data_IF_409491890838
#
_entry.id   IF_409491890838
#
_cell.length_a   1.000
_cell.length_b   1.000
_cell.length_c   1.000
_cell.angle_alpha   90.00
_cell.angle_beta   90.00
_cell.angle_gamma   90.00
#
_symmetry.space_group_name_H-M   'P 1'
#
loop_
_entity.id
_entity.type
_entity.pdbx_description
1 polymer ?
#
# COMPACT_ATOMS: atom_id res chain seq x y z
N UNK A 1 -9.04 -12.44 -17.41
CA UNK A 1 -9.04 -11.32 -17.00
C UNK A 1 -9.60 -9.82 -16.76
N UNK A 2 -10.56 -9.48 -16.31
CA UNK A 2 -11.71 -8.77 -16.98
C UNK A 2 -10.86 -7.16 -17.33
N UNK A 3 -11.09 -6.59 -18.20
CA UNK A 3 -10.67 -5.26 -18.99
C UNK A 3 -11.11 -3.75 -18.14
N UNK A 4 -12.16 -3.83 -17.20
CA UNK A 4 -11.92 -2.81 -16.53
C UNK A 4 -10.88 -3.05 -15.41
N UNK A 5 -10.52 -3.88 -14.80
CA UNK A 5 -9.27 -4.65 -14.02
C UNK A 5 -8.20 -4.38 -14.37
N UNK A 6 -7.84 -4.58 -15.78
CA UNK A 6 -6.79 -4.18 -16.51
C UNK A 6 -6.71 -2.47 -16.69
N UNK A 7 -7.65 -2.06 -16.66
CA UNK A 7 -7.91 0.04 -16.96
C UNK A 7 -7.70 0.53 -15.67
N UNK A 8 -8.07 -0.29 -14.80
CA UNK A 8 -8.02 0.44 -13.43
C UNK A 8 -6.40 0.60 -12.81
N UNK A 9 -5.77 -1.09 -13.49
CA UNK A 9 -4.16 -1.12 -13.00
C UNK A 9 -3.73 0.61 -13.61
N UNK A 10 -3.62 0.06 -15.02
CA UNK A 10 -3.29 1.48 -15.73
C UNK A 10 -3.04 3.33 -15.02
N UNK A 11 -4.54 3.48 -15.03
CA UNK A 11 -4.96 4.65 -14.40
C UNK A 11 -4.24 5.38 -13.54
N UNK A 12 -3.54 4.38 -12.14
CA UNK A 12 -3.12 4.89 -11.11
C UNK A 12 -1.36 4.80 -11.16
N UNK A 13 -0.63 4.40 -12.60
CA UNK A 13 0.65 4.50 -12.57
C UNK A 13 0.74 5.46 -13.25
N UNK A 14 -0.51 6.57 -13.97
CA UNK A 14 -0.44 7.99 -14.49
C UNK A 14 -0.68 8.65 -13.76
N UNK A 15 -0.94 8.66 -12.71
CA UNK A 15 -1.34 10.11 -11.50
C UNK A 15 0.04 10.66 -10.63
N UNK A 16 1.22 10.97 -11.40
CA UNK A 16 1.74 11.44 -11.58
C UNK A 16 2.92 11.51 -13.04
N UNK A 17 3.09 12.45 -13.38
CA UNK A 17 3.82 12.59 -14.63
C UNK A 17 5.09 13.26 -14.88
N UNK A 18 5.83 13.05 -13.46
CA UNK A 18 7.06 13.12 -13.84
C UNK A 18 7.61 12.29 -13.31
N UNK A 19 7.31 11.05 -12.27
CA UNK A 19 8.49 9.75 -12.14
C UNK A 19 7.85 8.95 -12.63
N UNK A 20 8.65 7.93 -13.52
CA UNK A 20 8.86 6.72 -13.85
C UNK A 20 8.73 5.47 -13.01
N UNK A 21 7.53 5.60 -12.69
CA UNK A 21 7.11 3.93 -11.62
C UNK A 21 7.64 2.54 -12.10
N UNK A 22 8.82 2.31 -11.52
CA UNK A 22 8.91 0.81 -11.96
C UNK A 22 8.28 -0.56 -11.92
N UNK A 23 8.11 -1.31 -12.30
CA UNK A 23 7.11 -2.68 -11.83
C UNK A 23 8.09 -3.44 -11.19
N UNK A 24 8.24 -4.50 -10.20
CA UNK A 24 9.40 -5.36 -9.47
C UNK A 24 9.17 -6.64 -9.92
N UNK A 25 9.56 -6.77 -11.32
CA UNK A 25 9.25 -7.89 -11.71
C UNK A 25 10.10 -9.23 -11.62
N UNK A 26 10.60 -9.22 -10.95
CA UNK A 26 12.04 -10.45 -9.87
C UNK A 26 10.84 -11.20 -9.45
N UNK A 27 11.91 -12.44 -9.87
CA UNK A 27 11.55 -13.91 -9.29
C UNK A 27 11.21 -14.05 -7.94
N UNK A 28 12.16 -13.48 -6.91
CA UNK A 28 12.47 -13.38 -5.62
C UNK A 28 10.67 -12.63 -4.82
N UNK A 29 10.50 -11.07 -5.71
CA UNK A 29 8.84 -10.66 -6.01
C UNK A 29 7.69 -11.63 -5.87
N UNK A 30 8.25 -12.67 -6.81
CA UNK A 30 6.59 -13.41 -6.90
C UNK A 30 6.73 -14.21 -5.90
N UNK A 31 8.13 -15.10 -4.93
CA UNK A 31 7.58 -16.07 -3.82
C UNK A 31 6.86 -15.00 -2.49
N UNK A 32 8.23 -13.84 -2.84
CA UNK A 32 7.45 -12.68 -1.48
C UNK A 32 5.86 -12.18 -1.82
N UNK A 33 5.40 -12.27 -2.79
CA UNK A 33 3.92 -11.82 -3.33
C UNK A 33 3.25 -12.85 -2.81
N UNK A 34 3.55 -14.01 -2.89
CA UNK A 34 2.86 -15.58 -2.81
C UNK A 34 2.79 -15.58 -1.17
N UNK A 35 4.06 -15.82 -0.28
CA UNK A 35 3.82 -15.38 1.08
C UNK A 35 3.14 -14.32 1.84
N UNK A 36 3.19 -13.28 1.80
CA UNK A 36 2.63 -12.13 1.78
C UNK A 36 0.72 -12.52 1.25
N UNK A 37 0.14 -12.92 -0.01
CA UNK A 37 -0.85 -13.60 0.33
C UNK A 37 -1.18 -14.54 1.30
N UNK A 38 -0.10 -15.51 1.60
CA UNK A 38 -1.07 -16.70 2.24
C UNK A 38 -1.09 -15.85 4.05
N UNK A 39 0.19 -15.10 4.15
CA UNK A 39 -0.43 -14.88 5.46
C UNK A 39 -1.09 -13.86 5.84
N UNK A 40 -1.54 -13.07 4.71
CA UNK A 40 -3.02 -11.84 4.99
C UNK A 40 -4.45 -12.85 4.66
N UNK A 41 -4.19 -14.10 3.57
CA UNK A 41 -5.64 -14.61 3.98
C UNK A 41 -5.95 -15.23 5.77
N UNK A 42 -4.54 -16.10 6.07
CA UNK A 42 -4.91 -16.29 7.54
C UNK A 42 -5.21 -15.26 8.64
N UNK A 43 -4.30 -13.84 8.12
CA UNK A 43 -5.19 -13.23 9.10
C UNK A 43 -6.97 -12.96 9.07
N UNK A 44 -6.96 -12.49 7.73
CA UNK A 44 -8.85 -13.06 7.29
C UNK A 44 -9.36 -13.65 7.81
N UNK A 45 -9.23 -14.80 7.64
CA UNK A 45 -9.77 -16.54 8.43
C UNK A 45 -9.90 -16.20 9.95
N UNK A 46 -9.10 -15.73 10.32
CA UNK A 46 -9.40 -15.15 11.91
C UNK A 46 -10.24 -14.51 12.19
N UNK A 47 -10.64 -13.10 11.49
CA UNK A 47 -10.91 -12.18 11.44
C UNK A 47 -12.30 -12.31 10.92
N UNK A 48 -12.94 -12.97 9.79
CA UNK A 48 -14.12 -12.95 9.30
C UNK A 48 -15.23 -13.28 10.40
N UNK A 49 -15.44 -14.01 10.98
CA UNK A 49 -16.58 -14.09 11.72
C UNK A 49 -16.31 -13.36 13.51
N UNK A 50 -15.63 -12.39 13.47
CA UNK A 50 -15.73 -11.20 14.06
C UNK A 50 -16.38 -9.92 13.68
N UNK A 51 -16.95 -9.39 14.49
CA UNK A 51 -17.21 -7.50 13.65
C UNK A 51 -16.23 -6.49 13.73
N UNK A 52 -14.62 -7.27 14.27
CA UNK A 52 -13.37 -6.31 14.86
C UNK A 52 -12.79 -5.92 13.58
N UNK A 53 -12.30 -4.67 13.26
CA UNK A 53 -11.85 -4.40 12.49
C UNK A 53 -9.82 -5.06 13.30
N UNK A 54 -9.31 -5.32 12.10
CA UNK A 54 -7.61 -5.36 12.63
C UNK A 54 -7.19 -4.41 13.65
N UNK A 55 -6.58 -4.45 14.50
CA UNK A 55 -6.06 -3.99 15.23
C UNK A 55 -4.87 -2.61 15.05
N UNK A 56 -4.19 -2.99 14.20
CA UNK A 56 -3.44 -2.51 13.29
C UNK A 56 -3.76 -1.53 12.39
N UNK A 57 -5.08 -2.09 12.17
CA UNK A 57 -5.33 -0.99 11.04
C UNK A 57 -5.64 0.83 11.39
N UNK A 58 -5.29 1.79 10.91
CA UNK A 58 -5.35 3.13 10.94
C UNK A 58 -4.56 3.67 12.30
N UNK A 59 -3.36 2.37 12.83
CA UNK A 59 -2.42 2.85 13.57
C UNK A 59 -1.49 3.70 13.28
N UNK A 60 -1.54 4.41 12.14
CA UNK A 60 -0.27 5.08 11.84
C UNK A 60 -0.97 6.40 11.48
N UNK A 61 -1.77 6.94 12.07
CA UNK A 61 -3.14 8.03 11.76
C UNK A 61 -2.00 9.49 11.78
N UNK A 62 -1.20 9.84 12.46
CA UNK A 62 -0.74 10.68 12.78
C UNK A 62 0.72 11.09 11.28
N UNK A 63 0.98 10.14 10.55
CA UNK A 63 1.96 10.10 9.55
C UNK A 63 1.67 9.77 8.11
N UNK A 64 -0.35 9.27 7.95
CA UNK A 64 -0.51 8.73 6.81
C UNK A 64 -2.02 9.34 6.03
N UNK A 65 -2.09 9.28 5.15
CA UNK A 65 -3.15 9.94 4.54
C UNK A 65 -3.90 8.76 4.42
N UNK A 66 -5.53 8.10 4.06
CA UNK A 66 -6.25 7.86 3.52
C UNK A 66 -7.43 8.26 3.01
N UNK A 67 -7.24 8.08 1.49
CA UNK A 67 -8.21 8.32 0.84
C UNK A 67 -9.29 6.59 0.60
N UNK A 68 -10.19 6.77 0.62
CA UNK A 68 -11.52 5.68 0.53
C UNK A 68 -12.86 6.34 -0.17
N UNK A 69 -12.94 5.63 -1.62
CA UNK A 69 -13.82 6.14 -2.27
C UNK A 69 -13.97 7.73 -2.79
N UNK A 70 -12.38 7.91 -2.76
CA UNK A 70 -12.34 9.07 -3.09
C UNK A 70 -12.66 10.30 -1.90
N UNK A 71 -13.39 9.74 -0.84
CA UNK A 71 -13.24 10.36 0.43
C UNK A 71 -11.85 10.50 1.24
N UNK A 72 -11.10 11.66 1.29
CA UNK A 72 -10.00 11.94 2.46
C UNK A 72 -10.27 11.98 3.41
N UNK A 73 -9.53 10.24 4.38
CA UNK A 73 -9.78 10.60 5.89
C UNK A 73 -8.68 11.01 6.52
N UNK A 74 -8.55 12.29 7.09
CA UNK A 74 -7.61 12.50 7.30
C UNK A 74 -8.04 12.90 9.22
N UNK A 75 -6.82 12.50 10.08
CA UNK A 75 -7.50 12.99 11.38
C UNK A 75 -5.98 12.60 12.26
N UNK A 76 -5.81 13.40 13.63
CA UNK A 76 -4.77 12.92 14.26
C UNK A 76 -5.49 11.66 15.09
N UNK A 77 -7.06 11.65 15.71
CA UNK A 77 -7.85 10.99 16.30
C UNK A 77 -7.89 9.51 15.34
N UNK A 78 -7.19 8.52 15.85
CA UNK A 78 -7.96 7.31 15.14
C UNK A 78 -9.16 6.63 15.04
N UNK A 79 -9.57 7.01 16.48
CA UNK A 79 -11.33 6.24 16.69
C UNK A 79 -12.17 7.06 15.82
N UNK A 80 -11.68 8.30 15.34
CA UNK A 80 -12.89 9.55 14.53
C UNK A 80 -12.26 8.64 13.66
N UNK A 81 -11.40 8.40 12.49
CA UNK A 81 -11.09 8.34 11.22
C UNK A 81 -11.28 6.57 11.22
N UNK A 82 -11.69 5.84 11.92
CA UNK A 82 -11.80 3.92 11.83
C UNK A 82 -13.76 4.95 11.80
N UNK A 83 -14.47 5.93 12.41
CA UNK A 83 -15.92 6.31 12.67
C UNK A 83 -16.61 6.84 11.04
N UNK A 84 -15.15 7.32 10.55
CA UNK A 84 -15.44 7.89 9.04
C UNK A 84 -15.51 6.87 8.19
N UNK A 85 -14.57 5.89 8.31
CA UNK A 85 -14.28 4.72 7.46
C UNK A 85 -15.43 3.78 7.69
N UNK A 86 -16.09 3.57 8.66
CA UNK A 86 -17.19 2.89 8.63
C UNK A 86 -18.37 3.35 8.09
N UNK A 87 -18.40 4.78 8.24
CA UNK A 87 -19.45 5.55 7.49
C UNK A 87 -19.70 5.37 5.95
N UNK A 88 -18.09 5.35 5.36
CA UNK A 88 -18.11 5.76 4.34
C UNK A 88 -17.85 4.06 3.23
N UNK A 89 -17.74 2.91 4.42
CA UNK A 89 -17.67 1.48 3.85
C UNK A 89 -18.80 1.07 5.20
N UNK A 90 -19.73 0.85 4.76
CA UNK A 90 -20.96 0.45 5.90
C UNK A 90 -20.77 -1.39 5.58
N UNK A 91 -20.48 -2.00 4.47
CA UNK A 91 -20.30 -3.33 4.38
C UNK A 91 -19.46 -3.74 5.36
N UNK A 92 -19.76 -5.19 6.11
CA UNK A 92 -18.91 -5.39 7.14
C UNK A 92 -17.79 -5.89 6.77
N UNK A 93 -17.88 -6.90 5.95
CA UNK A 93 -16.67 -7.73 4.68
C UNK A 93 -16.29 -7.48 4.34
N UNK A 94 -16.01 -5.69 3.44
CA UNK A 94 -15.31 -5.06 3.11
C UNK A 94 -14.71 -4.03 4.03
N UNK A 95 -14.92 -3.70 5.32
CA UNK A 95 -14.65 -3.41 6.46
C UNK A 95 -13.26 -4.25 6.89
N UNK A 96 -13.86 -5.19 7.38
CA UNK A 96 -12.44 -6.49 7.66
C UNK A 96 -11.56 -6.20 7.07
N UNK A 97 -11.90 -6.55 5.41
CA UNK A 97 -10.67 -7.09 4.04
C UNK A 97 -10.12 -5.66 4.34
N UNK A 98 -10.37 -4.58 4.26
CA UNK A 98 -10.04 -3.32 4.09
C UNK A 98 -8.67 -3.05 5.61
N UNK A 99 -9.14 -3.33 6.61
CA UNK A 99 -8.82 -3.26 7.72
C UNK A 99 -7.00 -3.72 7.73
N UNK A 100 -7.47 -5.56 7.10
CA UNK A 100 -6.51 -6.31 7.27
C UNK A 100 -4.84 -5.80 6.38
N UNK A 101 -5.82 -5.72 4.79
CA UNK A 101 -4.69 -4.89 3.87
C UNK A 101 -4.26 -3.82 4.01
N UNK A 102 -4.91 -2.52 4.00
CA UNK A 102 -4.56 -1.28 4.72
C UNK A 102 -3.81 -0.82 5.86
N UNK A 103 -2.25 -1.76 6.21
CA UNK A 103 -1.75 -1.39 7.29
C UNK A 103 -0.62 -1.70 6.55
N UNK A 104 0.43 -0.57 7.70
CA UNK A 104 1.69 -0.41 7.25
C UNK A 104 2.93 -1.80 6.40
N UNK A 105 2.70 -3.29 7.33
CA UNK A 105 2.82 -4.08 7.36
C UNK A 105 3.13 -4.74 5.50
N UNK A 106 2.04 -4.22 4.91
CA UNK A 106 2.00 -4.53 3.82
C UNK A 106 2.90 -4.20 2.71
N UNK A 107 3.32 -2.57 3.03
CA UNK A 107 4.27 -1.91 2.13
C UNK A 107 6.12 -2.33 3.21
N UNK A 108 6.06 -3.47 3.74
CA UNK A 108 7.23 -3.63 4.02
C UNK A 108 7.68 -4.86 3.00
N UNK A 109 7.42 -5.66 2.21
CA UNK A 109 7.63 -6.49 1.19
C UNK A 109 8.27 -5.52 0.42
N UNK A 110 7.25 -4.50 -0.40
CA UNK A 110 7.64 -3.94 -1.48
C UNK A 110 9.26 -2.82 -1.27
N UNK A 111 8.93 -2.89 0.37
CA UNK A 111 10.44 -1.94 0.83
C UNK A 111 11.64 -2.84 0.59
N UNK A 112 11.64 -4.44 1.29
CA UNK A 112 12.75 -5.41 1.04
C UNK A 112 12.94 -5.96 -0.24
N UNK A 113 11.82 -5.71 -0.93
CA UNK A 113 12.61 -5.64 -2.60
C UNK A 113 12.70 -4.58 -3.23
N UNK A 114 12.71 -3.12 -2.96
CA UNK A 114 13.42 -1.98 -3.05
C UNK A 114 14.68 -2.30 -3.10
N UNK A 115 14.53 -2.53 -1.42
CA UNK A 115 16.28 -2.37 -1.02
C UNK A 115 17.28 -3.69 -1.93
N UNK A 116 16.65 -5.02 -2.56
CA UNK A 116 17.13 -5.47 -3.31
C UNK A 116 17.54 -5.38 -4.22
N UNK A 117 16.74 -4.57 -4.97
CA UNK A 117 17.11 -4.02 -6.46
C UNK A 117 18.33 -2.66 -6.63
N UNK A 118 17.81 -2.10 -4.93
CA UNK A 118 18.72 -0.77 -4.71
C UNK A 118 19.57 -0.33 -3.86
N UNK A 119 20.74 -1.40 -3.66
CA UNK A 119 21.24 -1.51 -2.51
C UNK A 119 22.05 -0.44 -2.15
N UNK A 120 22.30 0.90 -2.97
CA UNK A 120 22.94 1.81 -2.64
C UNK A 120 22.28 3.19 -1.79
N UNK A 121 21.42 2.48 -1.62
CA UNK A 121 19.96 3.81 -0.53
C UNK A 121 20.12 3.63 0.83
N UNK A 122 20.97 2.40 0.87
CA UNK A 122 21.82 2.17 1.83
C UNK A 122 22.63 3.25 2.65
N UNK A 123 23.21 4.28 1.74
CA UNK A 123 24.26 5.07 2.03
C UNK A 123 23.28 6.66 2.09
N UNK A 124 22.00 6.60 1.87
CA UNK A 124 21.19 7.62 2.25
C UNK A 124 19.98 7.56 3.49
N UNK A 125 20.33 9.05 4.22
CA UNK A 125 19.02 8.86 5.32
C UNK A 125 17.32 9.61 4.25
N UNK A 126 16.28 8.37 5.33
CA UNK A 126 15.02 9.08 4.79
C UNK A 126 14.61 9.82 5.81
N UNK A 127 13.83 11.03 5.11
CA UNK A 127 13.37 12.07 5.94
C UNK A 127 12.33 12.44 5.22
N UNK A 128 11.24 13.70 5.80
CA UNK A 128 9.88 13.78 5.38
C UNK A 128 8.83 12.73 4.78
N UNK A 129 8.78 11.52 5.57
CA UNK A 129 7.89 10.21 4.94
C UNK A 129 6.45 10.75 5.03
N UNK A 130 5.85 9.97 4.47
CA UNK A 130 4.50 10.23 4.13
C UNK A 130 3.98 8.40 3.52
N UNK A 131 2.75 8.37 4.49
CA UNK A 131 1.87 6.62 3.99
C UNK A 131 0.98 7.26 3.35
N UNK A 132 0.28 6.94 1.75
CA UNK A 132 -0.88 7.42 1.56
C UNK A 132 -1.27 6.14 0.99
N UNK A 133 -2.71 5.54 1.55
CA UNK A 133 -3.35 4.47 1.77
C UNK A 133 -5.09 4.79 0.56
N UNK A 134 -4.96 4.62 -0.50
CA UNK A 134 -5.83 4.72 -1.48
C UNK A 134 -6.76 3.57 -2.17
N UNK A 135 -8.01 3.46 -1.44
CA UNK A 135 -9.30 2.38 -1.35
C UNK A 135 -10.19 2.74 -2.13
N UNK A 136 -10.35 1.94 -3.06
CA UNK A 136 -11.41 1.92 -3.96
C UNK A 136 -12.45 0.84 -3.75
N UNK A 137 -13.86 0.72 -3.66
CA UNK A 137 -14.15 -0.48 -4.28
C UNK A 137 -14.65 -0.07 -5.68
N UNK A 138 -14.82 -1.27 -6.29
CA UNK A 138 -14.71 -1.82 -7.68
C UNK A 138 -16.23 -2.45 -7.72
N UNK A 139 -16.46 -2.05 -9.28
CA UNK A 139 -18.03 -2.45 -9.69
C UNK A 139 -18.69 -4.14 -9.14
N UNK A 140 -17.46 -5.17 -9.48
CA UNK A 140 -17.79 -6.41 -9.59
C UNK A 140 -17.49 -6.58 -8.03
N UNK A 141 -17.38 -5.81 -7.00
CA UNK A 141 -17.22 -6.52 -5.17
C UNK A 141 -15.99 -6.14 -5.19
N UNK A 142 -14.80 -6.27 -5.83
CA UNK A 142 -13.68 -6.35 -5.41
C UNK A 142 -13.08 -4.90 -4.91
N UNK A 143 -12.25 -5.11 -4.11
CA UNK A 143 -11.39 -3.88 -3.18
C UNK A 143 -9.85 -3.77 -3.76
N UNK A 144 -9.77 -2.43 -4.76
CA UNK A 144 -8.39 -2.38 -4.71
C UNK A 144 -7.97 -0.92 -3.98
N UNK A 145 -6.61 -1.62 -2.86
CA UNK A 145 -6.18 -0.93 -2.31
C UNK A 145 -4.67 -0.47 -2.68
N UNK A 146 -4.42 0.55 -3.01
CA UNK A 146 -3.19 1.23 -3.34
C UNK A 146 -2.03 1.51 -2.03
N UNK A 147 -1.41 1.20 -1.32
CA UNK A 147 -0.18 1.77 -0.26
C UNK A 147 0.76 2.13 -0.95
N UNK A 148 0.82 3.87 -0.58
CA UNK A 148 1.90 4.35 -1.05
C UNK A 148 2.87 4.96 -0.03
N UNK A 149 4.61 4.85 -0.47
CA UNK A 149 5.40 5.38 0.79
C UNK A 149 6.09 6.57 -0.11
N UNK A 150 5.90 7.52 0.09
CA UNK A 150 7.18 8.84 -0.46
C UNK A 150 8.09 9.47 0.96
N UNK A 151 8.90 9.42 0.10
CA UNK A 151 10.63 9.78 1.17
C UNK A 151 11.25 10.77 0.23
N UNK A 152 12.07 11.90 0.99
CA UNK A 152 13.18 12.48 0.39
C UNK A 152 14.56 11.73 0.76
N UNK A 153 15.48 11.68 0.22
CA UNK A 153 16.53 11.08 0.29
C UNK A 153 17.95 12.14 0.81
N UNK A 154 18.87 12.16 2.03
CA UNK A 154 19.85 12.73 2.12
C UNK A 154 21.08 11.93 2.44
N UNK A 155 22.27 12.12 1.63
CA UNK A 155 23.41 11.54 2.03
C UNK A 155 23.74 11.39 3.25
N UNK A 156 23.88 9.74 4.15
CA UNK A 156 24.56 9.95 5.30
C UNK A 156 25.94 10.38 5.34
N UNK A 157 26.73 10.61 4.56
CA UNK A 157 27.90 11.03 4.49
C UNK A 157 28.27 12.11 3.44
N UNK A 158 28.70 13.24 3.90
CA UNK A 158 29.48 14.26 3.12
C UNK A 158 30.27 14.09 1.88
N UNK A 159 30.87 12.62 2.02
CA UNK A 159 31.63 12.19 1.07
C UNK A 159 31.22 11.53 -0.53
N UNK A 160 29.64 11.39 -0.04
CA UNK A 160 29.27 10.31 -0.78
C UNK A 160 28.22 11.16 -1.89
N UNK A 161 28.63 11.07 -3.01
CA UNK A 161 27.69 12.69 -4.46
C UNK A 161 26.26 12.19 -4.30
N UNK A 162 25.24 13.03 -4.10
CA UNK A 162 24.09 12.82 -3.86
C UNK A 162 23.62 12.51 -5.23
N UNK A 163 22.86 11.14 -6.01
CA UNK A 163 22.28 10.47 -6.87
C UNK A 163 21.17 10.66 -6.89
N UNK A 164 20.37 10.55 -5.97
CA UNK A 164 18.99 10.43 -5.81
C UNK A 164 18.47 11.76 -4.68
N UNK A 165 17.43 12.08 -4.99
CA UNK A 165 16.66 13.16 -3.98
C UNK A 165 15.85 12.56 -3.52
N UNK A 166 14.67 11.55 -4.10
CA UNK A 166 13.80 11.51 -3.44
C UNK A 166 13.65 10.17 -3.75
N UNK A 167 12.85 8.82 -2.66
CA UNK A 167 11.99 7.84 -3.67
C UNK A 167 10.39 7.69 -3.27
N UNK A 168 9.95 6.45 -4.09
CA UNK A 168 8.52 6.32 -3.89
C UNK A 168 8.76 4.65 -3.71
N UNK A 169 7.52 4.55 -3.16
CA UNK A 169 7.94 2.51 -2.86
C UNK A 169 5.99 2.52 -2.95
N UNK A 170 5.63 1.49 -3.77
CA UNK A 170 4.18 1.19 -4.04
C UNK A 170 4.18 -0.12 -3.94
N UNK A 171 2.84 -0.68 -2.81
CA UNK A 171 2.33 -1.84 -3.23
C UNK A 171 0.36 -1.39 -3.95
N UNK A 172 0.60 -2.30 -4.63
CA UNK A 172 -1.19 -2.31 -5.30
C UNK A 172 -1.50 -3.39 -5.04
N UNK A 173 -2.83 -3.50 -4.77
CA UNK A 173 -3.27 -5.57 -4.26
C UNK A 173 -4.82 -4.98 -4.76
N UNK A 174 -5.17 -5.97 -5.54
CA UNK A 174 -6.91 -5.97 -6.15
C UNK A 174 -7.07 -7.02 -4.84
N UNK A 175 -8.13 -6.89 -4.51
CA UNK A 175 -8.58 -7.64 -2.99
C UNK A 175 -10.27 -8.50 -3.83
N UNK A 176 -10.17 -9.94 -4.03
CA UNK A 176 -11.56 -10.22 -4.37
C UNK A 176 -12.51 -10.95 -3.45
N UNK A 177 -14.01 -10.74 -3.28
CA UNK A 177 -14.53 -11.52 -2.34
C UNK A 177 -14.05 -13.22 -2.08
N UNK A 178 -14.08 -13.94 -3.26
CA UNK A 178 -13.66 -15.34 -3.50
C UNK A 178 -12.75 -15.79 -4.18
N UNK A 179 -11.47 -15.10 -4.47
CA UNK A 179 -10.48 -15.66 -4.78
C UNK A 179 -9.23 -14.92 -4.09
N UNK A 180 -7.92 -15.44 -4.79
CA UNK A 180 -6.68 -14.79 -3.98
C UNK A 180 -6.67 -13.66 -4.25
N UNK A 181 -6.33 -12.25 -4.31
CA UNK A 181 -5.54 -11.27 -4.21
C UNK A 181 -4.41 -11.73 -5.73
N UNK A 182 -4.43 -10.58 -6.11
CA UNK A 182 -3.68 -9.75 -7.01
C UNK A 182 -2.50 -8.63 -6.73
N UNK A 183 -1.40 -8.91 -6.29
CA UNK A 183 -0.65 -8.04 -5.64
C UNK A 183 0.65 -7.58 -6.66
N UNK A 184 1.18 -6.53 -6.40
CA UNK A 184 2.23 -5.83 -7.31
C UNK A 184 2.95 -4.72 -6.12
N UNK A 185 4.10 -5.17 -7.01
CA UNK A 185 4.97 -3.88 -6.46
C UNK A 185 5.45 -2.98 -7.24
N UNK A 186 5.81 -1.48 -7.20
CA UNK A 186 6.32 -0.97 -8.22
C UNK A 186 7.07 0.48 -7.32
N UNK A 187 8.15 1.00 -7.56
CA UNK A 187 8.86 2.00 -7.24
C UNK A 187 9.51 2.98 -7.75
N UNK A 188 10.20 4.38 -7.65
CA UNK A 188 11.17 4.86 -8.03
C UNK A 188 11.89 5.91 -7.14
N UNK A 189 13.14 5.72 -7.97
CA UNK A 189 14.38 6.61 -7.23
C UNK A 189 14.64 7.66 -7.98
N UNK A 190 14.67 9.45 -7.08
CA UNK A 190 15.35 10.34 -8.30
C UNK A 190 15.99 11.20 -7.44
#
# INVERSE_FOLDING_TARGET
MDKSIQKSYYEDFNLNNNQSWKVSDQLDSLKNIRDTIEHFQKCYQNLKFSNELDKTFMNDSYSSIFIINDNLIFSNDREKMIKDFKKIIPDIDSQQLISIYANKKFLSQSYLQFISEHPEINEYKIRNSRNIYKINSLDNGSIKLVATHLSDLDVKNDNYIKKYKTLGIRATIIIFPNNLPIIKYSHFVN
#
